data_IF_652233589940
#
_entry.id   IF_652233589940
#
_cell.length_a   1.000
_cell.length_b   1.000
_cell.length_c   1.000
_cell.angle_alpha   90.00
_cell.angle_beta   90.00
_cell.angle_gamma   90.00
#
_symmetry.space_group_name_H-M   'P 1'
#
loop_
_entity.id
_entity.type
_entity.pdbx_description
1 polymer ?
#
# COMPACT_ATOMS: atom_id res chain seq x y z
N UNK A 1 -20.83 0.81 7.37
CA UNK A 1 -22.03 0.57 6.73
C UNK A 1 -22.29 1.94 6.26
N UNK A 2 -22.60 3.08 6.94
CA UNK A 2 -23.11 4.01 6.28
C UNK A 2 -22.26 4.94 5.16
N UNK A 3 -20.90 5.29 5.72
CA UNK A 3 -19.44 5.73 4.71
C UNK A 3 -19.67 4.92 3.03
N UNK A 4 -20.07 3.94 3.29
CA UNK A 4 -19.97 3.01 1.71
C UNK A 4 -21.14 2.92 1.38
N UNK A 5 -22.43 3.73 1.96
CA UNK A 5 -23.83 3.76 1.27
C UNK A 5 -23.50 5.47 0.73
N UNK A 6 -22.95 6.28 1.27
CA UNK A 6 -22.89 7.90 1.24
C UNK A 6 -21.75 7.56 0.01
N UNK A 7 -20.53 7.24 -0.33
CA UNK A 7 -19.74 7.04 -1.66
C UNK A 7 -20.49 6.35 -2.50
N UNK A 8 -21.14 5.24 -2.30
CA UNK A 8 -22.05 4.97 -3.71
C UNK A 8 -23.46 5.75 -4.41
N UNK A 9 -23.72 6.33 -3.29
CA UNK A 9 -24.90 7.57 -3.67
C UNK A 9 -24.23 8.88 -4.73
N UNK A 10 -23.37 9.34 -3.90
CA UNK A 10 -22.20 10.37 -4.26
C UNK A 10 -21.63 9.69 -5.82
N UNK A 11 -20.83 8.78 -5.93
CA UNK A 11 -21.07 8.23 -7.20
C UNK A 11 -21.82 8.11 -8.36
N UNK A 12 -23.15 7.79 -8.33
CA UNK A 12 -24.16 7.36 -8.75
C UNK A 12 -24.52 9.17 -9.21
N UNK A 13 -24.58 10.33 -8.33
CA UNK A 13 -24.40 11.69 -8.59
C UNK A 13 -23.58 12.24 -9.50
N UNK A 14 -22.17 11.45 -9.30
CA UNK A 14 -21.23 12.10 -10.51
C UNK A 14 -20.95 11.14 -11.59
N UNK A 15 -21.31 10.21 -11.73
CA UNK A 15 -22.21 9.61 -13.04
C UNK A 15 -23.01 10.36 -13.69
N UNK A 16 -24.06 10.99 -13.09
CA UNK A 16 -24.92 11.45 -13.35
C UNK A 16 -24.47 13.36 -14.04
N UNK A 17 -22.98 13.64 -14.08
CA UNK A 17 -22.67 14.77 -14.51
C UNK A 17 -22.03 15.69 -13.11
N UNK A 18 -22.67 15.18 -11.79
CA UNK A 18 -22.28 16.35 -11.31
C UNK A 18 -21.11 16.61 -10.42
N UNK A 19 -20.47 17.40 -10.82
CA UNK A 19 -19.26 18.23 -10.48
C UNK A 19 -18.66 18.06 -9.15
N UNK A 20 -19.98 18.55 -7.99
CA UNK A 20 -19.89 18.65 -6.87
C UNK A 20 -19.93 17.32 -5.94
N UNK A 21 -20.43 16.03 -6.68
CA UNK A 21 -20.12 14.72 -5.91
C UNK A 21 -19.07 14.50 -6.13
N UNK A 22 -18.26 14.31 -7.58
CA UNK A 22 -16.89 13.66 -7.88
C UNK A 22 -16.03 14.62 -7.08
N UNK A 23 -16.46 15.87 -6.98
CA UNK A 23 -15.40 17.14 -5.68
C UNK A 23 -15.08 15.87 -4.28
N UNK A 24 -16.20 15.84 -3.86
CA UNK A 24 -16.66 15.20 -2.32
C UNK A 24 -16.11 13.93 -2.51
N UNK A 25 -16.04 13.09 -3.65
CA UNK A 25 -15.61 11.69 -3.33
C UNK A 25 -14.23 11.78 -3.28
N UNK A 26 -13.43 12.77 -4.22
CA UNK A 26 -11.94 13.21 -4.43
C UNK A 26 -11.09 13.62 -2.90
N UNK A 27 -12.63 14.33 -2.42
CA UNK A 27 -12.00 14.82 -1.02
C UNK A 27 -12.14 13.81 0.48
N UNK A 28 -13.18 12.97 -0.10
CA UNK A 28 -13.41 12.13 1.47
C UNK A 28 -12.30 10.99 1.05
N UNK A 29 -11.56 10.35 -0.12
CA UNK A 29 -10.53 9.30 -0.50
C UNK A 29 -9.59 9.29 -0.34
N UNK A 30 -8.85 10.86 -1.00
CA UNK A 30 -7.70 11.09 -1.55
C UNK A 30 -6.57 11.20 -0.47
N UNK A 31 -6.67 11.06 1.48
CA UNK A 31 -6.09 10.92 2.13
C UNK A 31 -6.02 9.25 2.31
N UNK A 32 -6.91 8.16 2.60
CA UNK A 32 -6.67 6.71 2.47
C UNK A 32 -5.95 6.79 0.94
N UNK A 33 -6.08 6.51 -0.35
CA UNK A 33 -5.39 6.97 -1.68
C UNK A 33 -4.53 7.16 -1.27
N UNK A 34 -3.62 8.44 -0.91
CA UNK A 34 -2.32 8.64 -0.54
C UNK A 34 -1.47 8.39 0.62
N UNK A 35 -2.26 7.74 1.36
CA UNK A 35 -1.65 6.62 2.81
C UNK A 35 -1.45 5.71 2.30
N UNK A 36 -2.40 4.55 1.54
CA UNK A 36 -1.66 3.28 0.51
C UNK A 36 -0.71 3.67 -0.15
N UNK A 37 -0.45 4.66 -0.54
CA UNK A 37 0.40 4.88 -1.67
C UNK A 37 1.93 4.99 -0.91
N UNK A 38 1.73 5.52 0.27
CA UNK A 38 2.66 5.98 1.04
C UNK A 38 3.34 4.90 1.69
N UNK A 39 2.52 3.79 2.29
CA UNK A 39 3.23 2.74 2.56
C UNK A 39 3.75 1.65 1.51
N UNK A 40 3.30 1.79 0.42
CA UNK A 40 3.44 0.64 -0.55
C UNK A 40 4.31 1.37 -1.80
N UNK A 41 4.76 2.51 -1.87
CA UNK A 41 5.38 3.19 -3.01
C UNK A 41 6.80 3.53 -2.05
N UNK A 42 8.32 3.11 -2.37
CA UNK A 42 9.22 3.73 -1.51
C UNK A 42 9.72 4.78 -1.79
N UNK A 43 9.91 5.04 -3.01
CA UNK A 43 9.90 6.98 -2.99
C UNK A 43 9.05 7.93 -2.79
N UNK A 44 9.20 8.31 -1.35
CA UNK A 44 8.49 9.81 -1.16
C UNK A 44 8.21 10.60 -2.81
N UNK A 45 8.65 11.20 -2.84
CA UNK A 45 8.86 11.74 -4.02
C UNK A 45 8.09 11.02 -5.01
N UNK A 46 7.90 10.12 -5.14
CA UNK A 46 6.83 9.54 -6.39
C UNK A 46 5.50 9.13 -5.85
N UNK A 47 5.48 10.06 -4.86
CA UNK A 47 3.73 9.24 -3.98
C UNK A 47 2.83 9.92 -4.83
N UNK A 48 3.10 11.38 -4.68
CA UNK A 48 2.21 12.41 -5.45
C UNK A 48 1.89 11.97 -7.55
N UNK A 49 2.34 11.80 -7.44
CA UNK A 49 2.15 11.13 -9.55
C UNK A 49 1.81 10.24 -9.00
N UNK A 50 1.71 9.33 -8.37
CA UNK A 50 1.17 8.09 -8.38
C UNK A 50 -0.27 8.43 -7.89
N UNK A 51 -0.33 9.34 -6.81
CA UNK A 51 -1.92 9.26 -6.42
C UNK A 51 -2.60 10.02 -7.35
N UNK A 52 -1.77 11.23 -8.53
CA UNK A 52 -2.40 11.74 -9.72
C UNK A 52 -2.91 10.61 -10.79
N UNK A 53 -1.87 9.40 -10.92
CA UNK A 53 -2.07 8.54 -12.05
C UNK A 53 -3.24 7.66 -11.73
N UNK A 54 -3.48 7.34 -10.15
CA UNK A 54 -4.54 6.99 -9.67
C UNK A 54 -6.25 7.31 -10.15
N UNK A 55 -6.34 8.59 -9.53
CA UNK A 55 -7.38 9.60 -9.91
C UNK A 55 -7.26 9.84 -11.41
N UNK A 56 -6.41 9.55 -12.03
CA UNK A 56 -6.42 9.66 -13.77
C UNK A 56 -7.32 8.38 -13.84
N UNK A 57 -6.96 7.43 -13.69
CA UNK A 57 -7.24 6.21 -14.04
C UNK A 57 -8.90 5.78 -13.56
N UNK A 58 -8.81 6.30 -12.17
CA UNK A 58 -10.62 6.60 -11.90
C UNK A 58 -11.12 6.85 -12.37
N UNK A 59 -10.81 8.21 -13.06
CA UNK A 59 -11.66 9.55 -14.17
C UNK A 59 -12.43 8.41 -15.11
N UNK A 60 -10.81 8.18 -15.85
CA UNK A 60 -11.43 7.23 -16.84
C UNK A 60 -12.46 5.78 -16.81
N UNK A 61 -12.15 5.08 -15.97
CA UNK A 61 -12.95 4.48 -15.62
C UNK A 61 -14.02 4.12 -14.83
N UNK A 62 -14.53 5.92 -14.80
CA UNK A 62 -15.71 5.93 -13.60
C UNK A 62 -16.83 5.87 -14.57
N UNK A 63 -16.96 5.60 -16.04
CA UNK A 63 -18.07 5.70 -16.99
C UNK A 63 -18.44 3.91 -16.87
N UNK A 64 -17.81 3.13 -16.43
CA UNK A 64 -18.04 1.95 -16.85
C UNK A 64 -18.15 1.05 -14.99
N UNK A 65 -18.35 2.20 -14.15
CA UNK A 65 -18.62 1.80 -12.75
C UNK A 65 -20.16 1.71 -12.70
N UNK A 66 -19.94 0.60 -11.74
CA UNK A 66 -21.25 0.12 -11.52
C UNK A 66 -21.45 0.58 -10.31
N UNK A 67 -22.59 1.39 -10.12
CA UNK A 67 -23.65 1.88 -8.62
C UNK A 67 -23.89 0.95 -7.31
N UNK A 68 -24.32 -0.41 -8.11
CA UNK A 68 -24.26 -1.56 -6.78
C UNK A 68 -23.43 -2.27 -6.39
N UNK A 69 -22.36 -1.52 -6.53
CA UNK A 69 -20.65 -1.92 -6.08
C UNK A 69 -19.79 -0.80 -4.65
N UNK A 70 -19.46 -1.24 -3.68
CA UNK A 70 -19.10 -0.49 -3.16
C UNK A 70 -18.25 0.07 -3.57
N UNK A 71 -18.02 1.82 -3.98
CA UNK A 71 -16.99 2.66 -4.27
C UNK A 71 -15.75 2.53 -4.02
N UNK A 72 -15.39 2.56 -2.42
CA UNK A 72 -13.99 2.38 -2.18
C UNK A 72 -13.50 1.28 -2.29
N UNK A 73 -13.87 -0.25 -2.26
CA UNK A 73 -13.40 -0.80 -2.93
C UNK A 73 -12.67 -0.81 -4.29
N UNK A 74 -14.12 -0.57 -4.77
CA UNK A 74 -13.59 -0.47 -6.69
C UNK A 74 -12.55 0.59 -6.68
N UNK A 75 -12.66 2.04 -5.98
CA UNK A 75 -11.44 2.58 -5.92
C UNK A 75 -9.80 2.38 -5.82
N UNK A 76 -10.03 1.70 -4.50
CA UNK A 76 -8.64 0.69 -3.81
C UNK A 76 -8.26 -0.15 -5.31
N UNK A 77 -9.05 -0.97 -5.82
CA UNK A 77 -8.61 -1.80 -6.87
C UNK A 77 -7.83 -0.96 -8.28
N UNK A 78 -8.33 -0.01 -7.84
CA UNK A 78 -7.69 0.66 -9.77
C UNK A 78 -6.63 0.91 -8.67
N UNK A 79 -6.14 1.70 -7.47
CA UNK A 79 -4.92 2.14 -6.97
C UNK A 79 -3.73 1.10 -6.25
N UNK A 80 -4.51 -0.05 -6.18
CA UNK A 80 -3.81 -1.60 -6.03
C UNK A 80 -2.90 -1.91 -7.72
N UNK A 81 -3.82 -1.80 -8.54
CA UNK A 81 -3.40 -1.71 -10.04
C UNK A 81 -2.44 -1.13 -10.40
N UNK A 82 -2.03 0.80 -10.33
CA UNK A 82 -1.24 1.47 -10.60
C UNK A 82 0.09 1.81 -9.58
N UNK A 83 -0.40 1.15 -8.85
CA UNK A 83 1.11 1.03 -7.36
C UNK A 83 1.63 0.01 -7.88
N UNK A 84 1.00 -1.18 -8.41
CA UNK A 84 1.86 -2.26 -9.03
C UNK A 84 2.51 -1.95 -10.14
N UNK A 85 1.83 -1.35 -11.44
CA UNK A 85 2.25 -1.04 -12.34
C UNK A 85 3.74 -0.38 -12.83
N UNK A 86 3.42 0.61 -10.98
CA UNK A 86 4.42 2.06 -10.75
C UNK A 86 5.76 1.03 -10.24
N UNK A 87 5.49 0.33 -9.64
CA UNK A 87 6.38 -0.69 -9.25
C UNK A 87 7.52 -1.59 -10.14
N UNK A 88 6.50 -2.10 -11.06
CA UNK A 88 7.18 -2.85 -12.30
C UNK A 88 7.76 -2.06 -13.29
N UNK A 89 7.41 -0.70 -13.77
CA UNK A 89 8.15 0.07 -14.72
C UNK A 89 9.35 0.08 -13.96
N UNK A 90 9.55 0.97 -12.71
CA UNK A 90 10.76 1.21 -12.16
C UNK A 90 11.55 -0.48 -12.03
N UNK A 91 11.20 -1.13 -11.29
CA UNK A 91 11.91 -2.45 -11.54
C UNK A 91 12.77 -3.03 -12.98
N UNK A 92 11.69 -2.65 -13.48
CA UNK A 92 12.41 -2.18 -15.09
C UNK A 92 13.50 -0.98 -15.65
N UNK A 93 13.48 -0.45 -15.05
CA UNK A 93 14.30 0.69 -15.65
C UNK A 93 15.41 0.47 -14.44
N UNK A 94 15.73 -0.05 -13.05
CA UNK A 94 16.75 -0.20 -12.38
C UNK A 94 17.34 -2.12 -13.11
N UNK A 95 16.47 -2.45 -14.08
CA UNK A 95 17.47 -3.40 -14.73
C UNK A 95 18.32 -3.58 -15.61
N UNK A 96 17.48 -2.51 -16.63
CA UNK A 96 18.47 -1.60 -17.54
C UNK A 96 19.16 -1.00 -17.52
N UNK A 97 18.83 -0.01 -16.10
CA UNK A 97 20.54 0.90 -15.53
C UNK A 97 21.38 -0.75 -15.42
N UNK A 98 21.32 -1.35 -14.48
CA UNK A 98 21.78 -1.87 -14.03
C UNK A 98 22.69 -2.83 -15.28
N UNK A 99 22.26 -3.30 -16.69
CA UNK A 99 22.73 -3.95 -17.39
C UNK A 99 23.34 -2.98 -18.52
N UNK A 100 22.99 -1.62 -18.48
CA UNK A 100 24.16 -0.87 -18.49
C UNK A 100 25.56 -0.40 -18.16
N UNK A 101 25.41 -0.69 -16.46
CA UNK A 101 26.40 -0.31 -15.34
C UNK A 101 27.17 -1.66 -15.47
N UNK A 102 26.76 -3.04 -15.50
CA UNK A 102 27.77 -4.13 -15.71
C UNK A 102 28.34 -4.36 -17.31
N UNK A 103 27.69 -3.37 -17.99
CA UNK A 103 29.00 -3.26 -19.33
C UNK A 103 30.32 -2.30 -19.35
N UNK A 104 30.28 -1.74 -17.79
CA UNK A 104 31.17 -0.75 -17.27
C UNK A 104 31.93 -0.87 -16.06
N UNK A 105 31.60 -1.98 -15.50
CA UNK A 105 32.52 -2.16 -13.82
C UNK A 105 31.84 -3.23 -12.68
N UNK A 106 32.05 -4.55 -12.58
CA UNK A 106 31.89 -4.97 -11.32
C UNK A 106 31.70 -4.17 -10.41
N UNK A 107 30.58 -4.08 -9.57
CA UNK A 107 30.53 -3.19 -8.62
C UNK A 107 29.44 -3.72 -7.41
N UNK A 108 29.83 -4.56 -6.68
CA UNK A 108 28.51 -4.85 -5.72
C UNK A 108 28.06 -3.51 -4.82
N UNK A 109 26.75 -3.74 -5.41
CA UNK A 109 25.60 -2.62 -4.58
C UNK A 109 24.79 -3.35 -3.40
N UNK A 110 25.33 -3.03 -2.42
CA UNK A 110 24.74 -3.06 -1.26
C UNK A 110 23.46 -2.30 -1.28
N UNK A 111 21.94 -3.21 -0.81
CA UNK A 111 20.78 -2.77 -1.10
C UNK A 111 20.04 -2.28 0.30
N UNK A 112 21.01 -1.58 0.87
CA UNK A 112 20.68 -0.97 2.50
C UNK A 112 20.95 0.64 2.36
N UNK A 113 19.47 1.24 1.96
CA UNK A 113 19.42 2.43 1.56
C UNK A 113 18.44 3.21 2.54
N UNK A 114 19.42 4.02 3.47
CA UNK A 114 18.81 4.75 4.09
C UNK A 114 17.28 5.33 4.36
N UNK A 115 15.96 5.28 4.53
CA UNK A 115 14.85 5.79 4.66
C UNK A 115 14.72 6.00 5.98
N UNK A 116 15.51 7.12 6.81
CA UNK A 116 15.64 7.74 8.17
C UNK A 116 15.23 9.19 8.10
N UNK A 117 13.68 9.33 7.88
CA UNK A 117 13.26 10.46 8.61
C UNK A 117 11.73 10.05 8.45
N UNK A 118 11.21 10.52 9.91
CA UNK A 118 10.14 10.65 10.25
C UNK A 118 8.57 9.81 11.00
N UNK A 119 8.90 8.74 10.62
CA UNK A 119 7.91 7.93 11.43
C UNK A 119 8.75 7.21 12.05
N UNK A 120 9.91 7.32 12.97
CA UNK A 120 10.57 6.81 14.20
C UNK A 120 10.24 6.57 15.42
N UNK A 121 9.40 6.34 15.61
CA UNK A 121 8.88 5.93 17.27
C UNK A 121 7.87 5.15 17.58
N UNK A 122 7.72 4.11 16.12
CA UNK A 122 6.42 3.24 16.41
C UNK A 122 7.56 1.75 15.43
N UNK A 123 7.97 1.61 16.34
CA UNK A 123 8.83 -0.27 16.40
C UNK A 123 7.17 -1.29 15.32
N UNK A 124 6.54 -1.15 15.69
CA UNK A 124 5.73 -1.74 14.68
C UNK A 124 5.19 -1.59 13.18
N UNK A 125 5.21 0.40 13.07
CA UNK A 125 5.33 0.26 11.64
C UNK A 125 6.46 0.28 11.09
N UNK A 126 7.75 0.36 11.23
CA UNK A 126 8.79 -0.73 10.42
C UNK A 126 9.03 -1.77 10.56
N UNK A 127 8.25 -2.54 11.70
CA UNK A 127 8.04 -4.15 11.47
C UNK A 127 7.03 -4.12 10.16
N UNK A 128 6.09 -3.88 9.87
CA UNK A 128 4.92 -3.69 8.63
C UNK A 128 5.52 -3.09 7.64
N UNK A 129 6.58 -2.10 7.30
CA UNK A 129 7.24 -1.79 6.29
C UNK A 129 8.61 -2.75 5.75
N UNK A 130 9.01 -3.82 6.60
CA UNK A 130 10.13 -4.71 6.28
C UNK A 130 9.23 -6.33 6.35
N UNK A 131 8.00 -6.51 5.70
CA UNK A 131 7.01 -7.31 5.27
C UNK A 131 7.55 -7.24 3.90
N UNK A 132 7.54 -8.40 3.33
CA UNK A 132 7.19 -9.33 1.59
C UNK A 132 6.01 -8.16 0.94
N UNK A 133 6.05 -7.92 0.49
CA UNK A 133 4.98 -6.72 -0.68
C UNK A 133 3.66 -7.46 -0.40
N UNK A 134 3.37 -8.81 -0.57
CA UNK A 134 2.48 -9.46 -0.72
C UNK A 134 1.47 -8.85 0.45
N UNK A 135 2.74 -9.37 1.43
CA UNK A 135 2.03 -9.41 2.68
C UNK A 135 1.95 -8.31 3.67
N UNK A 136 2.45 -6.71 2.95
CA UNK A 136 2.21 -5.61 3.53
C UNK A 136 1.17 -4.62 3.18
N UNK A 137 0.51 -5.28 1.63
CA UNK A 137 -0.30 -4.96 0.98
C UNK A 137 -1.82 -5.29 1.49
N UNK A 138 -1.94 -6.57 2.14
CA UNK A 138 -2.60 -7.28 2.81
C UNK A 138 -3.22 -6.73 4.48
N UNK A 139 -1.97 -6.53 4.71
CA UNK A 139 -2.14 -5.82 6.43
C UNK A 139 -2.30 -4.19 6.08
N UNK A 140 -2.11 -3.67 5.25
CA UNK A 140 -2.23 -2.07 5.29
C UNK A 140 -3.86 -2.22 5.05
N UNK A 141 -4.34 -2.86 4.06
CA UNK A 141 -5.78 -2.96 3.54
C UNK A 141 -6.84 -3.51 4.78
N UNK A 142 -6.34 -4.70 5.41
CA UNK A 142 -7.49 -4.89 6.51
C UNK A 142 -6.92 -4.15 7.84
N UNK A 143 -5.93 -3.57 8.39
CA UNK A 143 -5.47 -3.01 9.45
C UNK A 143 -5.70 -1.32 9.58
N UNK A 144 -5.77 -0.68 8.47
CA UNK A 144 -5.07 0.43 8.73
C UNK A 144 -6.56 1.19 7.80
N UNK A 145 -6.75 0.33 6.97
CA UNK A 145 -8.04 0.62 5.76
C UNK A 145 -9.34 0.02 6.12
N UNK A 146 -9.58 -1.03 7.16
CA UNK A 146 -10.47 -1.48 7.91
C UNK A 146 -11.81 -2.34 6.23
N UNK A 147 -10.81 -2.90 5.47
CA UNK A 147 -11.33 -3.32 4.05
C UNK A 147 -11.57 -4.90 5.16
N UNK A 148 -12.64 -5.40 4.75
CA UNK A 148 -12.75 -7.20 5.00
C UNK A 148 -12.33 -7.61 3.89
N UNK A 149 -11.83 -9.00 4.83
CA UNK A 149 -10.92 -10.42 3.74
C UNK A 149 -11.55 -10.43 2.65
N UNK A 150 -13.23 -10.48 2.18
CA UNK A 150 -14.23 -10.30 0.90
C UNK A 150 -13.67 -9.08 0.20
N UNK A 151 -13.44 -8.05 0.91
CA UNK A 151 -13.30 -6.67 0.00
C UNK A 151 -11.81 -6.56 -0.56
N UNK A 152 -10.99 -7.19 0.32
CA UNK A 152 -9.94 -7.43 0.19
C UNK A 152 -9.08 -8.22 -0.86
N UNK A 153 -10.16 -9.65 -1.20
CA UNK A 153 -10.34 -10.68 -2.20
C UNK A 153 -10.28 -9.75 -3.45
N UNK A 154 -11.65 -9.11 -3.47
CA UNK A 154 -11.94 -8.09 -4.67
C UNK A 154 -10.58 -7.07 -4.99
N UNK A 155 -10.15 -6.30 -3.88
CA UNK A 155 -9.19 -5.27 -4.52
C UNK A 155 -8.05 -5.99 -5.22
N UNK A 156 -7.27 -7.01 -4.83
CA UNK A 156 -6.12 -7.48 -5.01
C UNK A 156 -6.57 -8.44 -6.57
N UNK A 157 -7.78 -8.83 -6.56
CA UNK A 157 -7.77 -10.01 -7.04
C UNK A 157 -7.15 -11.06 -7.14
N UNK A 158 -7.77 -11.82 -5.98
CA UNK A 158 -7.22 -13.19 -5.32
C UNK A 158 -8.25 -13.87 -4.63
N UNK A 159 -7.82 -15.40 -4.65
CA UNK A 159 -8.77 -16.11 -3.41
C UNK A 159 -8.85 -15.73 -2.24
N UNK A 160 -10.27 -15.67 -1.49
CA UNK A 160 -10.18 -15.40 -0.22
C UNK A 160 -9.16 -15.82 0.71
N UNK A 161 -9.14 -17.67 0.31
CA UNK A 161 -8.09 -18.37 1.13
C UNK A 161 -6.72 -17.68 1.27
N UNK A 162 -6.14 -17.02 -0.49
CA UNK A 162 -4.91 -16.75 -0.05
C UNK A 162 -4.91 -15.31 0.58
N UNK A 163 -6.20 -14.92 0.76
CA UNK A 163 -5.94 -13.35 1.98
C UNK A 163 -5.93 -13.70 3.45
N UNK A 164 -6.77 -14.85 3.28
CA UNK A 164 -6.69 -15.54 5.11
C UNK A 164 -5.06 -15.86 5.27
N UNK A 165 -4.49 -16.36 4.03
CA UNK A 165 -3.29 -17.45 4.38
C UNK A 165 -2.41 -16.04 4.67
N UNK A 166 -2.24 -14.90 4.01
CA UNK A 166 -1.78 -13.84 3.92
C UNK A 166 -1.15 -12.99 5.47
N UNK A 167 -2.51 -12.74 5.66
CA UNK A 167 -2.68 -12.30 7.28
C UNK A 167 -2.16 -13.12 8.31
N UNK A 168 -2.32 -14.49 8.35
CA UNK A 168 -1.56 -15.09 8.98
C UNK A 168 -0.10 -15.36 9.16
N UNK A 169 0.16 -15.03 7.65
CA UNK A 169 1.83 -15.36 7.79
C UNK A 169 2.78 -14.23 7.93
N UNK A 170 1.82 -12.92 7.64
CA UNK A 170 2.05 -11.13 8.39
C UNK A 170 2.69 -11.82 9.44
N UNK A 171 1.18 -11.66 10.42
CA UNK A 171 1.16 -11.90 11.93
C UNK A 171 2.51 -12.66 12.71
N UNK A 172 2.60 -13.53 12.13
CA UNK A 172 3.50 -14.86 12.47
C UNK A 172 4.90 -14.00 12.14
N UNK A 173 5.25 -13.14 10.99
CA UNK A 173 6.32 -13.03 11.13
C UNK A 173 6.83 -11.38 12.00
N UNK A 174 5.11 -10.91 12.13
CA UNK A 174 5.67 -9.64 13.23
C UNK A 174 5.80 -9.95 13.88
N UNK A 175 5.34 -11.16 14.78
CA UNK A 175 5.17 -11.65 16.09
C UNK A 175 6.79 -12.18 16.61
N UNK A 176 7.18 -12.85 15.56
CA UNK A 176 8.87 -13.46 16.07
C UNK A 176 9.37 -12.16 15.90
N UNK A 177 9.59 -11.24 14.89
CA UNK A 177 10.34 -9.72 14.77
C UNK A 177 10.19 -9.05 16.47
N UNK A 178 8.85 -9.38 16.67
CA UNK A 178 8.55 -8.84 18.33
C UNK A 178 9.58 -9.23 19.67
N UNK A 179 9.70 -10.66 19.12
CA UNK A 179 10.59 -11.55 20.05
C UNK A 179 11.53 -11.22 19.98
N UNK A 180 12.37 -11.13 18.53
CA UNK A 180 13.73 -11.14 18.75
C UNK A 180 14.36 -9.97 18.59
N UNK A 181 13.23 -8.81 18.88
CA UNK A 181 13.61 -7.30 19.11
C UNK A 181 13.63 -7.09 20.76
N UNK A 182 12.96 -8.05 21.70
CA UNK A 182 13.17 -8.49 23.05
C UNK A 182 14.19 -8.80 23.66
N UNK A 183 14.41 -9.99 23.14
CA UNK A 183 15.92 -10.55 23.35
C UNK A 183 16.84 -9.83 22.73
N UNK A 184 17.55 -8.90 22.28
CA UNK A 184 18.01 -7.70 22.19
C UNK A 184 18.25 -6.78 22.93
N UNK A 185 16.93 -5.80 23.58
CA UNK A 185 17.15 -5.36 24.97
C UNK A 185 17.38 -5.52 26.15
N UNK A 186 16.95 -7.21 26.19
CA UNK A 186 17.30 -7.81 27.60
C UNK A 186 19.04 -8.08 27.70
N UNK A 187 19.72 -8.35 26.34
CA UNK A 187 21.07 -8.74 26.03
C UNK A 187 22.10 -7.28 26.57
N UNK A 188 21.13 -6.33 26.37
CA UNK A 188 22.35 -5.08 27.10
C UNK A 188 22.18 -4.64 28.21
N UNK A 189 21.09 -4.64 28.77
CA UNK A 189 20.93 -4.78 30.30
C UNK A 189 22.14 -5.52 31.30
N UNK A 190 22.35 -6.76 31.36
CA UNK A 190 22.98 -7.30 31.43
C UNK A 190 25.00 -7.26 31.14
N UNK A 191 25.24 -6.50 30.52
CA UNK A 191 26.51 -5.92 30.44
C UNK A 191 26.63 -5.08 30.63
N UNK A 192 26.29 -4.10 32.17
CA UNK A 192 26.44 -2.87 33.09
C UNK A 192 26.31 -3.14 34.03
N UNK A 193 26.59 -4.42 34.83
CA UNK A 193 26.44 -4.83 36.04
C UNK A 193 27.46 -5.75 36.28
N UNK A 194 28.92 -5.50 35.42
CA UNK A 194 29.62 -6.41 35.98
C UNK A 194 30.94 -5.52 35.52
#
# INVERSE_FOLDING_TARGET
MERSIEHSKLAAEALAGSREAYSRLYSETVREVYQTVRFLVREASEADDVVQDIYLAMFRSFPRYDPARPFRPWLMGIAMRQIRNHRRKRWMQLRIAKKAEAVQQTAEYDFSGDITDRLSRNSLAQNVEKLPYKLKQTVILHYFHEYTQEEIALILGIPLGTVKSRIHAALQTLRRKRQLGLFRTGKVEELHES
#
